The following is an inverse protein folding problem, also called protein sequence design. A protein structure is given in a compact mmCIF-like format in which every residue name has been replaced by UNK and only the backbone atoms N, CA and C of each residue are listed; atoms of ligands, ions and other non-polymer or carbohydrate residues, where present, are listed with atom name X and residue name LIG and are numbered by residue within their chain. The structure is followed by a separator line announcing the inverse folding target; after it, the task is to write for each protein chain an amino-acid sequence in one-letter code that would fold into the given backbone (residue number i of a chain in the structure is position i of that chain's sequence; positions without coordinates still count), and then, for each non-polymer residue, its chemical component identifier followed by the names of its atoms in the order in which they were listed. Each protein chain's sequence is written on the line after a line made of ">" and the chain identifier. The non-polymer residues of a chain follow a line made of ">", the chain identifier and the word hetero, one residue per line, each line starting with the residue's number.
data_IF_463771561584
#
_entry.id   IF_463771561584
#
_cell.length_a   1.000
_cell.length_b   1.000
_cell.length_c   1.000
_cell.angle_alpha   90.00
_cell.angle_beta   90.00
_cell.angle_gamma   90.00
#
_symmetry.space_group_name_H-M   'P 1'
#
loop_
_entity.id
_entity.type
_entity.pdbx_description
1 polymer ?
#
# COMPACT_ATOMS: atom_id res chain seq x y z
N UNK A 1 3.75 -9.51 -8.74
CA UNK A 1 2.14 -9.67 -7.37
C UNK A 1 1.85 -8.21 -7.41
N UNK A 2 0.61 -7.71 -7.53
CA UNK A 2 -0.26 -6.74 -7.76
C UNK A 2 -0.69 -6.62 -5.98
N UNK A 3 -0.56 -5.05 -5.32
CA UNK A 3 -0.94 -5.26 -3.84
C UNK A 3 -1.40 -3.64 -3.86
N UNK A 4 -2.61 -3.88 -3.59
CA UNK A 4 -3.70 -2.85 -3.82
C UNK A 4 -4.31 -3.16 -2.25
N UNK A 5 -4.72 -1.57 -1.23
CA UNK A 5 -4.93 -2.11 0.03
C UNK A 5 -6.14 -1.10 0.28
N UNK A 6 -7.53 -2.03 0.70
CA UNK A 6 -8.72 -1.71 1.28
C UNK A 6 -9.59 -2.70 2.10
N UNK A 7 -9.34 -2.01 3.78
CA UNK A 7 -10.64 -3.04 4.50
C UNK A 7 -11.56 -2.60 4.89
N UNK A 8 -13.46 -2.49 4.39
CA UNK A 8 -14.39 -2.08 5.13
C UNK A 8 -14.53 -2.75 6.64
N UNK A 9 -14.44 -2.76 7.66
CA UNK A 9 -15.22 -3.32 8.68
C UNK A 9 -16.79 -2.79 9.00
N UNK A 10 -17.33 -3.49 9.92
CA UNK A 10 -19.00 -4.17 9.67
C UNK A 10 -19.50 -3.18 10.76
N UNK A 11 -20.82 -2.27 10.26
CA UNK A 11 -21.27 -2.31 11.47
C UNK A 11 -23.35 -2.37 10.58
N UNK A 12 -23.83 -2.93 10.69
CA UNK A 12 -25.15 -4.10 10.63
C UNK A 12 -25.62 -3.72 8.79
N UNK A 13 -25.53 -5.27 9.14
CA UNK A 13 -27.03 -6.06 8.01
C UNK A 13 -26.83 -5.01 6.71
N UNK A 14 -26.59 -5.81 5.92
CA UNK A 14 -27.13 -6.08 4.16
C UNK A 14 -26.28 -6.83 3.53
N UNK A 15 -26.21 -7.69 2.90
CA UNK A 15 -25.75 -8.20 1.94
C UNK A 15 -24.76 -7.67 1.10
N UNK A 16 -23.48 -9.12 0.97
CA UNK A 16 -22.15 -8.47 -0.08
C UNK A 16 -20.62 -8.67 1.00
N UNK A 17 -20.84 -10.36 1.19
CA UNK A 17 -19.18 -10.48 1.03
C UNK A 17 -18.43 -9.59 0.20
N UNK A 18 -17.43 -9.44 0.25
CA UNK A 18 -16.35 -9.30 -0.44
C UNK A 18 -15.38 -10.30 -0.55
N UNK A 19 -15.78 -10.95 -1.51
CA UNK A 19 -15.15 -12.95 -1.47
C UNK A 19 -13.66 -12.93 -1.54
N UNK A 20 -13.50 -11.53 -1.86
CA UNK A 20 -11.63 -11.73 -2.11
C UNK A 20 -10.58 -11.74 -1.37
N UNK A 21 -11.39 -10.88 -0.38
CA UNK A 21 -9.74 -10.10 0.53
C UNK A 21 -9.91 -10.76 2.52
N UNK A 22 -11.36 -11.91 2.53
CA UNK A 22 -11.21 -12.27 3.96
C UNK A 22 -10.23 -13.28 4.41
N UNK A 23 -9.64 -13.95 3.17
CA UNK A 23 -8.37 -15.35 3.30
C UNK A 23 -7.16 -14.84 3.41
N UNK A 24 -7.04 -13.18 2.74
CA UNK A 24 -5.48 -12.69 2.67
C UNK A 24 -5.67 -11.66 3.97
N UNK A 25 -6.40 -11.36 4.84
CA UNK A 25 -5.75 -11.10 6.25
C UNK A 25 -5.22 -12.23 7.23
N UNK A 26 -5.25 -13.20 6.85
CA UNK A 26 -5.00 -14.53 7.76
C UNK A 26 -3.50 -14.86 7.30
N UNK A 27 -3.56 -14.80 6.22
CA UNK A 27 -2.13 -14.95 5.58
C UNK A 27 -1.05 -13.96 5.32
N UNK A 28 -1.22 -12.75 6.09
CA UNK A 28 -0.41 -11.98 5.95
C UNK A 28 -0.73 -11.04 7.36
N UNK A 29 0.33 -11.34 8.26
CA UNK A 29 -0.01 -11.16 9.48
C UNK A 29 0.69 -9.56 9.91
N UNK A 30 1.40 -9.02 9.04
CA UNK A 30 2.02 -7.93 9.34
C UNK A 30 1.00 -6.61 8.45
N UNK A 31 -0.18 -6.75 8.03
CA UNK A 31 -1.29 -6.14 7.34
C UNK A 31 -1.91 -5.93 8.64
N UNK A 32 -1.45 -4.92 9.54
CA UNK A 32 -2.48 -4.55 10.73
C UNK A 32 -3.78 -3.78 10.13
N UNK A 33 -4.56 -3.84 9.75
CA UNK A 33 -5.68 -2.95 9.23
C UNK A 33 -6.64 -2.24 10.15
N UNK A 34 -5.81 -2.23 11.51
CA UNK A 34 -6.12 -1.18 12.59
C UNK A 34 -6.00 0.20 12.42
N UNK A 35 -6.90 0.72 11.08
CA UNK A 35 -6.59 2.13 10.69
C UNK A 35 -6.36 3.31 12.16
N UNK A 36 -4.96 3.55 12.71
CA UNK A 36 -4.77 4.44 13.26
C UNK A 36 -4.98 6.07 12.25
N UNK A 37 -6.59 6.08 12.04
CA UNK A 37 -7.19 7.33 11.76
C UNK A 37 -7.13 7.54 9.72
N UNK A 38 -6.81 6.68 9.56
CA UNK A 38 -6.93 6.76 7.88
C UNK A 38 -7.99 6.67 7.19
N UNK A 39 -8.98 6.97 6.94
CA UNK A 39 -10.23 6.78 6.02
C UNK A 39 -9.29 5.36 4.77
N UNK A 40 -10.62 4.01 4.81
CA UNK A 40 -10.62 3.14 4.13
C UNK A 40 -10.50 4.27 2.61
N UNK A 41 -9.53 3.83 1.81
CA UNK A 41 -9.37 4.40 0.83
C UNK A 41 -8.38 5.41 0.33
N UNK A 42 -8.00 6.05 1.78
CA UNK A 42 -7.56 7.00 1.29
C UNK A 42 -5.93 7.22 0.80
N UNK A 43 -5.29 5.93 1.08
CA UNK A 43 -3.68 5.98 0.88
C UNK A 43 -2.81 6.82 1.34
N UNK A 44 -2.88 7.51 2.63
CA UNK A 44 -2.49 8.70 3.43
C UNK A 44 -1.81 7.73 4.43
N UNK A 45 -1.42 6.82 4.87
CA UNK A 45 -0.86 6.47 5.74
C UNK A 45 0.72 6.29 5.39
N UNK A 46 1.48 6.72 6.12
CA UNK A 46 3.14 6.83 5.97
C UNK A 46 3.73 5.86 6.97
N UNK A 47 3.68 4.43 6.24
CA UNK A 47 4.61 3.34 7.43
C UNK A 47 5.27 2.41 6.70
N UNK A 48 6.83 2.86 6.67
CA UNK A 48 7.52 2.10 5.99
C UNK A 48 7.67 1.11 6.63
N UNK A 49 7.83 0.63 7.83
CA UNK A 49 8.19 -0.57 8.21
C UNK A 49 7.73 -1.90 7.37
N UNK A 50 6.27 -1.69 6.85
CA UNK A 50 5.13 -2.69 6.50
C UNK A 50 5.85 -3.09 4.98
N UNK A 51 7.01 -2.08 4.41
CA UNK A 51 7.26 -2.42 3.05
C UNK A 51 8.73 -3.46 3.35
N UNK A 52 9.63 -3.17 4.72
CA UNK A 52 10.39 -4.48 5.26
C UNK A 52 9.97 -5.83 5.69
N UNK A 53 8.67 -5.58 6.29
CA UNK A 53 8.03 -6.95 6.65
C UNK A 53 7.26 -7.54 5.62
N UNK A 54 6.80 -6.93 4.64
CA UNK A 54 6.45 -7.72 3.64
C UNK A 54 7.42 -8.04 2.46
N UNK A 55 8.52 -7.50 2.23
CA UNK A 55 9.99 -7.94 1.50
C UNK A 55 10.29 -9.24 1.98
N UNK A 56 10.47 -9.33 3.24
CA UNK A 56 10.72 -10.43 4.08
C UNK A 56 10.14 -11.20 3.70
N UNK A 57 8.98 -11.29 4.74
CA UNK A 57 8.06 -12.70 4.51
C UNK A 57 7.68 -12.78 2.45
N UNK A 58 7.71 -12.30 1.94
CA UNK A 58 7.72 -12.35 0.50
C UNK A 58 8.77 -13.55 0.04
N UNK A 59 10.08 -12.98 0.33
CA UNK A 59 11.41 -13.49 0.14
C UNK A 59 11.19 -15.06 0.86
N UNK A 60 11.11 -15.36 2.15
CA UNK A 60 10.94 -16.08 3.08
C UNK A 60 10.11 -17.11 2.57
N UNK A 61 8.63 -16.83 1.81
CA UNK A 61 7.99 -17.32 1.33
C UNK A 61 8.23 -18.06 0.28
N UNK A 62 8.45 -17.28 -0.89
CA UNK A 62 8.82 -18.21 -2.25
C UNK A 62 10.32 -18.35 -2.27
N UNK A 63 11.14 -17.36 -1.70
CA UNK A 63 12.55 -17.34 -2.26
C UNK A 63 12.51 -16.95 -3.61
N UNK A 64 12.05 -16.06 -4.51
CA UNK A 64 12.30 -15.80 -5.86
C UNK A 64 12.22 -14.00 -6.00
N UNK A 65 12.79 -13.79 -6.87
CA UNK A 65 13.11 -12.22 -7.18
C UNK A 65 11.49 -11.62 -7.24
N UNK A 66 11.83 -10.58 -6.84
CA UNK A 66 10.14 -9.94 -5.99
C UNK A 66 10.37 -8.49 -7.11
N UNK A 67 9.05 -8.30 -8.00
CA UNK A 67 9.33 -7.12 -8.78
C UNK A 67 7.85 -6.52 -7.70
N UNK A 68 8.10 -5.07 -7.28
CA UNK A 68 7.07 -4.16 -6.80
C UNK A 68 5.84 -3.79 -7.51
N UNK A 69 5.08 -3.69 -8.27
CA UNK A 69 4.32 -3.35 -8.90
C UNK A 69 3.34 -2.59 -8.84
N UNK A 70 2.93 -1.97 -7.61
CA UNK A 70 2.52 -0.70 -6.76
C UNK A 70 3.36 -0.43 -5.43
N UNK A 71 3.21 0.97 -5.61
CA UNK A 71 3.44 1.51 -4.09
C UNK A 71 3.06 2.79 -4.27
N UNK A 72 1.87 4.13 -3.26
CA UNK A 72 1.53 4.62 -3.94
C UNK A 72 1.10 5.90 -2.72
N UNK A 73 0.83 7.12 -2.66
CA UNK A 73 0.37 7.76 -1.32
C UNK A 73 -0.56 8.67 -2.16
N UNK A 74 -2.37 9.02 -1.78
CA UNK A 74 -2.74 9.55 -2.17
C UNK A 74 -2.85 11.23 -1.80
N UNK A 75 -3.07 11.76 -2.87
CA UNK A 75 -3.29 13.49 -2.77
C UNK A 75 -4.74 13.98 -2.13
N UNK A 76 -5.08 13.32 -0.60
CA UNK A 76 -6.63 13.58 -0.55
C UNK A 76 -6.72 15.21 0.01
N UNK A 77 -5.55 16.17 -0.03
CA UNK A 77 -6.16 17.49 0.63
C UNK A 77 -5.49 18.50 -1.53
N UNK A 78 -5.55 18.01 -2.37
CA UNK A 78 -5.25 18.43 -3.73
C UNK A 78 -4.11 19.46 -3.45
N UNK A 79 -3.60 18.89 -2.93
CA UNK A 79 -2.19 19.62 -2.53
C UNK A 79 -1.47 19.94 -4.30
N UNK A 80 -1.79 18.92 -5.18
CA UNK A 80 -1.32 18.76 -6.85
C UNK A 80 0.84 18.70 -6.69
N UNK A 81 1.01 20.20 -7.17
CA UNK A 81 2.82 20.15 -6.85
C UNK A 81 3.05 20.35 -5.72
N UNK A 82 2.39 20.71 -4.80
CA UNK A 82 3.10 21.06 -3.36
C UNK A 82 2.55 20.07 -2.44
N UNK A 83 2.65 18.60 -2.91
CA UNK A 83 2.82 17.49 -2.15
C UNK A 83 3.90 16.92 -1.21
N UNK A 84 4.50 17.57 -0.62
CA UNK A 84 5.34 17.32 -0.35
C UNK A 84 5.26 15.79 1.21
N UNK A 85 3.94 15.66 1.18
CA UNK A 85 3.81 14.61 1.85
C UNK A 85 3.74 13.17 0.94
N UNK A 86 3.56 13.23 -0.40
CA UNK A 86 3.65 11.79 -1.23
C UNK A 86 5.44 11.87 -1.91
N UNK A 87 5.69 12.92 -2.07
CA UNK A 87 7.31 13.12 -1.77
C UNK A 87 8.30 12.39 -0.80
N UNK A 88 7.83 12.68 0.80
CA UNK A 88 8.08 12.23 1.80
C UNK A 88 7.95 10.77 2.58
N UNK A 89 6.86 10.10 1.76
CA UNK A 89 6.78 8.58 1.56
C UNK A 89 6.92 7.70 0.47
N UNK A 90 7.33 8.38 -0.56
CA UNK A 90 8.19 7.17 -1.26
C UNK A 90 9.70 7.80 -0.96
N UNK A 91 10.15 9.01 -0.43
CA UNK A 91 11.50 8.61 0.16
C UNK A 91 11.69 7.60 1.44
N UNK A 92 11.01 7.73 2.24
CA UNK A 92 10.81 6.70 2.95
C UNK A 92 10.53 5.26 2.83
N UNK A 93 9.55 4.96 1.90
CA UNK A 93 9.41 3.56 1.78
C UNK A 93 10.68 3.13 0.73
N UNK A 94 11.51 3.91 -0.31
CA UNK A 94 12.65 3.71 -0.71
C UNK A 94 13.79 3.28 -0.06
N UNK A 95 14.12 3.86 0.78
CA UNK A 95 15.12 3.79 2.17
C UNK A 95 14.79 2.48 2.74
N UNK A 96 13.61 2.61 3.25
CA UNK A 96 13.40 1.06 3.57
C UNK A 96 13.68 -0.13 2.82
N UNK A 97 13.45 -0.36 1.26
CA UNK A 97 13.65 -1.23 0.18
C UNK A 97 14.44 -1.22 0.25
N UNK A 98 15.87 -0.11 -0.04
CA UNK A 98 17.01 -0.10 -0.25
C UNK A 98 17.58 -1.24 0.58
N UNK A 99 17.36 -0.55 2.47
CA UNK A 99 17.99 -1.15 3.22
C UNK A 99 17.18 -2.45 3.55
N UNK A 100 16.66 -2.49 3.29
CA UNK A 100 16.16 -3.97 3.41
C UNK A 100 16.80 -5.15 2.57
N UNK A 101 17.05 -4.97 1.39
CA UNK A 101 17.60 -5.52 0.24
C UNK A 101 19.31 -5.48 1.25
N UNK A 102 19.92 -4.49 0.89
CA UNK A 102 21.32 -4.87 1.23
C UNK A 102 21.01 -5.45 2.73
N UNK A 103 20.43 -5.60 3.87
CA UNK A 103 20.48 -6.05 4.89
C UNK A 103 20.30 -7.45 4.96
N UNK A 104 19.59 -7.86 4.23
CA UNK A 104 18.92 -9.20 4.38
C UNK A 104 19.40 -9.75 2.83
N UNK A 105 20.00 -9.66 1.81
CA UNK A 105 20.17 -10.27 0.65
C UNK A 105 19.09 -10.48 -0.08
N UNK A 106 17.77 -9.73 -0.06
CA UNK A 106 16.62 -10.01 -0.68
C UNK A 106 16.55 -9.70 -2.12
N UNK A 107 16.61 -10.60 -3.42
CA UNK A 107 16.60 -10.03 -4.54
C UNK A 107 15.33 -9.27 -5.16
N UNK A 108 15.56 -8.18 -5.65
CA UNK A 108 14.11 -7.04 -5.59
C UNK A 108 14.90 -6.53 -7.05
N UNK A 109 14.17 -6.71 -8.36
CA UNK A 109 14.37 -6.39 -9.56
C UNK A 109 14.10 -5.39 -10.20
N UNK A 110 12.61 -4.94 -9.44
CA UNK A 110 11.87 -3.81 -10.29
C UNK A 110 10.90 -2.78 -9.10
N UNK A 111 11.12 -1.84 -8.87
CA UNK A 111 9.64 -0.71 -8.21
C UNK A 111 9.18 0.01 -9.08
N UNK A 112 7.75 0.08 -9.04
CA UNK A 112 6.84 0.64 -10.05
C UNK A 112 6.22 1.82 -9.05
N UNK A 113 6.48 2.74 -9.19
CA UNK A 113 5.09 3.93 -8.07
C UNK A 113 4.17 4.28 -8.82
N UNK A 114 3.38 4.21 -7.93
CA UNK A 114 1.72 4.18 -8.11
C UNK A 114 1.42 5.74 -7.96
N UNK A 115 1.48 6.60 -8.58
CA UNK A 115 1.04 6.43 -10.35
C UNK A 115 1.70 7.52 -11.36
N UNK A 116 2.08 7.33 -12.02
CA UNK A 116 2.97 8.33 -13.15
C UNK A 116 2.11 10.08 -13.22
N UNK A 117 0.89 9.61 -13.34
CA UNK A 117 -0.40 10.51 -13.86
C UNK A 117 -1.28 10.55 -12.81
N UNK A 118 -1.87 11.41 -12.20
CA UNK A 118 -3.05 11.26 -11.42
C UNK A 118 -4.36 9.86 -12.42
N UNK A 119 -4.77 9.16 -11.69
CA UNK A 119 -5.19 8.28 -12.50
C UNK A 119 -7.18 8.11 -11.79
N UNK A 120 -7.53 7.76 -12.36
CA UNK A 120 -9.28 7.03 -11.60
C UNK A 120 -8.86 6.40 -10.52
N UNK A 121 -9.64 6.02 -9.66
CA UNK A 121 -9.11 5.54 -8.19
C UNK A 121 -10.08 4.42 -8.24
N UNK A 122 -11.21 4.05 -9.39
CA UNK A 122 -11.65 2.89 -9.13
C UNK A 122 -13.29 3.25 -8.79
N UNK A 123 -13.33 2.76 -7.11
CA UNK A 123 -14.39 3.58 -5.81
C UNK A 123 -14.34 5.30 -5.93
N UNK A 124 -12.81 5.64 -5.58
CA UNK A 124 -12.52 7.28 -5.56
C UNK A 124 -12.87 7.99 -6.23
N UNK A 125 -13.06 7.58 -7.66
CA UNK A 125 -13.33 8.78 -8.91
C UNK A 125 -11.41 9.03 -9.33
N UNK A 126 -11.49 9.99 -10.00
CA UNK A 126 -10.82 11.27 -10.19
C UNK A 126 -10.80 12.06 -9.10
N UNK A 127 -11.64 12.08 -7.69
CA UNK A 127 -11.43 13.33 -7.15
C UNK A 127 -11.95 11.63 -5.52
N UNK A 128 -10.33 11.95 -5.17
CA UNK A 128 -10.39 11.17 -3.65
C UNK A 128 -11.38 12.17 -2.45
N UNK A 129 -11.62 13.12 -2.95
CA UNK A 129 -12.14 13.86 -1.61
C UNK A 129 -13.51 13.73 -2.21
N UNK A 130 -14.19 13.29 -1.37
CA UNK A 130 -15.65 13.22 -1.39
C UNK A 130 -15.83 14.46 0.00
N UNK A 131 -16.68 15.30 -0.80
CA UNK A 131 -17.36 16.61 0.47
C UNK A 131 -17.71 16.26 1.64
#
# INVERSE_FOLDING_TARGET
>A
MVASFNRFNNASAGDGTSMFLGQLGEAIPFIDISLNGGALGAFTTIEPHVMRNALLWTHEKYNISIVITENGYGDMLGLGVHDNQRGAYHSAFLRTLVSTVNQYNVSVLAYSAWSLIDSFEFKGGYSSSTM
#
